data_IF_456703130197
#
_entry.id   IF_456703130197
#
_cell.length_a   1.000
_cell.length_b   1.000
_cell.length_c   1.000
_cell.angle_alpha   90.00
_cell.angle_beta   90.00
_cell.angle_gamma   90.00
#
_symmetry.space_group_name_H-M   'P 1'
#
loop_
_entity.id
_entity.type
_entity.pdbx_description
1 polymer ?
#
# COMPACT_ATOMS: atom_id res chain seq x y z
N UNK A 1 -8.98 8.03 -0.08
CA UNK A 1 -8.99 7.09 -0.59
C UNK A 1 -7.96 6.71 -1.79
N UNK A 2 -7.38 7.79 -2.47
CA UNK A 2 -6.07 7.03 -3.01
C UNK A 2 -5.30 6.94 -2.40
N UNK A 3 -4.82 7.62 -1.83
CA UNK A 3 -3.33 7.50 -0.27
C UNK A 3 -3.76 6.37 0.42
N UNK A 4 -4.87 5.66 0.58
CA UNK A 4 -5.40 4.91 1.64
C UNK A 4 -5.58 3.38 0.93
N UNK A 5 -5.05 3.46 -0.35
CA UNK A 5 -4.83 2.14 -1.23
C UNK A 5 -6.10 1.41 -1.54
N UNK A 6 -7.22 1.78 -1.15
CA UNK A 6 -8.39 1.39 -1.20
C UNK A 6 -9.25 1.56 -2.23
N UNK A 7 -8.55 2.32 -3.26
CA UNK A 7 -9.36 2.21 -4.95
C UNK A 7 -8.48 1.10 -5.55
N UNK A 8 -9.80 0.69 -5.99
CA UNK A 8 -9.43 -0.18 -7.17
C UNK A 8 -9.23 0.56 -8.31
N UNK A 9 -8.41 -0.41 -9.64
CA UNK A 9 -7.21 -0.13 -10.69
C UNK A 9 -8.04 0.83 -11.69
N UNK A 10 -9.55 0.86 -11.98
CA UNK A 10 -10.15 1.34 -12.64
C UNK A 10 -10.33 2.43 -11.84
N UNK A 11 -10.55 2.59 -10.57
CA UNK A 11 -10.37 3.81 -9.76
C UNK A 11 -9.36 4.79 -10.19
N UNK A 12 -8.60 3.99 -9.88
CA UNK A 12 -7.12 4.47 -9.45
C UNK A 12 -5.89 5.28 -11.22
N UNK A 13 -6.97 4.29 -12.10
CA UNK A 13 -6.31 4.87 -13.68
C UNK A 13 -7.22 6.13 -14.16
N UNK A 14 -8.66 6.31 -13.42
CA UNK A 14 -9.46 7.38 -13.77
C UNK A 14 -9.08 8.71 -12.81
N UNK A 15 -8.48 8.69 -11.97
CA UNK A 15 -7.62 9.45 -10.91
C UNK A 15 -6.42 10.04 -11.25
N UNK A 16 -5.67 9.29 -11.40
CA UNK A 16 -4.59 9.39 -12.27
C UNK A 16 -4.79 10.23 -13.64
N UNK A 17 -5.70 9.90 -14.85
CA UNK A 17 -5.98 10.79 -15.83
C UNK A 17 -6.06 11.80 -15.31
N UNK A 18 -6.67 12.31 -14.09
CA UNK A 18 -7.48 13.55 -13.91
C UNK A 18 -6.63 14.42 -13.38
N UNK A 19 -5.35 13.76 -12.36
CA UNK A 19 -4.40 14.88 -12.04
C UNK A 19 -3.26 15.22 -13.37
N UNK A 20 -3.25 14.40 -14.25
CA UNK A 20 -2.59 14.82 -15.10
C UNK A 20 -2.79 15.55 -16.26
N UNK A 21 -4.27 15.94 -16.22
CA UNK A 21 -5.06 17.17 -17.12
C UNK A 21 -5.06 18.42 -15.86
N UNK A 22 -5.21 18.46 -14.91
CA UNK A 22 -5.66 19.09 -13.63
C UNK A 22 -4.42 19.66 -12.74
N UNK A 23 -3.69 20.64 -12.72
CA UNK A 23 -2.97 21.14 -12.06
C UNK A 23 -3.19 21.51 -10.53
N UNK A 24 -4.43 22.13 -10.85
CA UNK A 24 -5.13 22.53 -9.46
C UNK A 24 -5.37 21.10 -8.46
N UNK A 25 -5.78 19.96 -9.05
CA UNK A 25 -6.24 19.12 -8.49
C UNK A 25 -4.50 18.16 -8.17
N UNK A 26 -3.76 18.25 -8.84
CA UNK A 26 -2.25 17.94 -8.77
C UNK A 26 -1.23 18.59 -7.58
N UNK A 27 -1.60 19.98 -7.26
CA UNK A 27 -1.41 20.33 -6.12
C UNK A 27 -1.71 20.28 -5.15
N UNK A 28 -2.70 20.07 -5.14
CA UNK A 28 -3.84 19.46 -4.00
C UNK A 28 -3.38 18.18 -2.93
N UNK A 29 -2.83 17.38 -4.46
CA UNK A 29 -2.89 15.84 -3.87
C UNK A 29 -1.63 15.83 -3.28
N UNK A 30 -0.53 16.55 -4.06
CA UNK A 30 0.93 16.65 -3.28
C UNK A 30 0.90 17.79 -2.05
N UNK A 31 -0.01 17.93 -1.77
CA UNK A 31 -0.33 18.76 0.00
C UNK A 31 -0.63 17.34 0.62
N UNK A 32 -1.98 16.83 0.24
CA UNK A 32 -1.71 15.55 1.21
C UNK A 32 -1.57 14.11 1.25
N UNK A 33 -0.26 14.38 0.18
CA UNK A 33 0.97 12.94 0.17
C UNK A 33 2.49 13.69 0.99
N UNK A 34 2.41 14.96 1.00
CA UNK A 34 3.74 15.60 2.24
C UNK A 34 2.32 15.36 3.44
N UNK A 35 1.57 15.65 3.88
CA UNK A 35 0.91 15.48 5.50
C UNK A 35 0.74 14.13 5.88
N UNK A 36 0.46 13.10 4.79
CA UNK A 36 1.11 12.21 4.88
C UNK A 36 2.37 11.06 5.29
N UNK A 37 3.25 12.06 4.30
CA UNK A 37 4.42 11.36 4.65
C UNK A 37 5.13 12.09 6.37
N UNK A 38 4.67 13.45 6.22
CA UNK A 38 4.93 13.92 8.14
C UNK A 38 4.16 13.06 9.00
N UNK A 39 2.77 12.38 9.02
CA UNK A 39 2.37 11.81 9.57
C UNK A 39 2.74 10.70 9.86
N UNK A 40 3.16 9.81 8.94
CA UNK A 40 4.17 8.73 8.96
C UNK A 40 5.46 8.93 9.59
N UNK A 41 5.91 10.02 9.60
CA UNK A 41 7.43 9.88 9.91
C UNK A 41 7.48 11.28 11.72
N UNK A 42 5.90 11.48 11.74
CA UNK A 42 6.02 12.17 13.46
C UNK A 42 5.10 11.03 14.14
N UNK A 43 4.27 10.21 13.81
CA UNK A 43 3.33 9.45 14.62
C UNK A 43 3.47 8.05 13.83
N UNK A 44 4.51 7.41 13.15
CA UNK A 44 4.20 5.68 12.22
C UNK A 44 5.17 5.16 13.23
N UNK A 45 5.28 5.58 15.02
CA UNK A 45 6.56 5.40 16.02
C UNK A 45 5.98 3.80 16.57
N UNK A 46 5.40 3.03 15.95
CA UNK A 46 5.64 1.93 16.47
C UNK A 46 6.03 0.82 15.45
N UNK A 47 6.82 0.21 15.63
CA UNK A 47 7.68 -0.63 15.07
C UNK A 47 6.65 -2.15 15.17
N UNK A 48 6.13 -3.19 14.72
CA UNK A 48 5.35 -4.21 14.52
C UNK A 48 6.67 -4.69 15.85
N UNK A 49 6.12 -5.65 16.50
CA UNK A 49 6.91 -6.79 17.34
C UNK A 49 7.55 -7.75 16.16
N UNK A 50 9.17 -7.64 16.42
CA UNK A 50 9.88 -8.78 16.18
C UNK A 50 9.30 -10.36 16.14
N UNK A 51 8.60 -10.72 17.27
CA UNK A 51 7.91 -12.01 16.96
C UNK A 51 6.79 -12.26 16.19
N UNK A 52 5.53 -10.71 15.52
CA UNK A 52 4.94 -11.02 14.74
C UNK A 52 5.54 -10.83 13.35
N UNK A 53 6.67 -10.33 12.57
CA UNK A 53 7.43 -10.34 11.54
C UNK A 53 8.02 -12.04 12.09
N UNK A 54 8.64 -12.87 12.53
CA UNK A 54 9.00 -14.11 12.75
C UNK A 54 7.95 -14.92 12.12
N UNK A 55 6.76 -14.76 12.56
CA UNK A 55 5.46 -15.58 12.63
C UNK A 55 4.79 -15.41 11.00
N UNK A 56 5.13 -13.83 10.51
CA UNK A 56 4.25 -14.20 9.30
C UNK A 56 5.49 -14.32 8.26
N UNK A 57 6.51 -14.41 8.77
CA UNK A 57 7.38 -14.50 7.82
C UNK A 57 7.56 -16.46 7.82
N UNK A 58 6.97 -17.15 8.42
CA UNK A 58 7.01 -18.77 8.83
C UNK A 58 5.64 -19.23 7.86
N UNK A 59 4.58 -18.18 8.52
CA UNK A 59 3.26 -18.42 7.66
C UNK A 59 3.87 -18.45 6.02
N UNK A 60 4.25 -17.03 4.94
CA UNK A 60 4.22 -17.01 4.19
C UNK A 60 5.33 -18.03 3.50
N UNK A 61 6.47 -18.38 4.45
CA UNK A 61 6.87 -19.79 3.21
C UNK A 61 6.09 -20.76 3.30
N UNK A 62 5.31 -21.16 4.43
CA UNK A 62 4.19 -21.98 4.38
C UNK A 62 3.46 -22.43 3.31
N UNK A 63 2.72 -21.31 3.11
CA UNK A 63 1.63 -21.08 1.90
C UNK A 63 1.91 -21.03 0.67
N UNK A 64 3.43 -20.37 0.41
CA UNK A 64 3.97 -20.65 -0.92
C UNK A 64 4.40 -21.98 -1.39
N UNK A 65 4.80 -22.82 -0.50
CA UNK A 65 5.09 -24.67 -0.60
C UNK A 65 3.77 -25.05 -0.85
N UNK A 66 2.70 -24.68 -0.35
CA UNK A 66 1.73 -25.56 -0.78
C UNK A 66 0.90 -25.09 -2.16
N UNK A 67 1.16 -24.28 -2.79
CA UNK A 67 0.65 -23.84 -3.99
C UNK A 67 1.11 -24.24 -4.51
N UNK A 68 2.83 -24.65 -4.81
CA UNK A 68 3.22 -24.87 -5.52
C UNK A 68 3.28 -27.11 -5.72
N UNK A 69 2.90 -26.95 -4.93
CA UNK A 69 2.23 -28.94 -4.62
C UNK A 69 1.20 -29.10 -5.16
N UNK A 70 0.65 -28.02 -5.52
CA UNK A 70 -1.29 -28.06 -6.07
C UNK A 70 -0.46 -28.29 -7.56
N UNK A 71 -0.10 -27.86 -8.24
CA UNK A 71 0.03 -26.87 -9.75
C UNK A 71 1.19 -28.59 -10.73
N UNK A 72 1.57 -29.67 -9.70
CA UNK A 72 1.99 -30.72 -10.14
C UNK A 72 1.48 -31.68 -10.25
N UNK A 73 -0.32 -31.80 -10.34
CA UNK A 73 -0.89 -33.04 -10.73
C UNK A 73 -1.52 -32.94 -12.34
#
# INVERSE_FOLDING_TARGET
MMLDGECDEATRARLQWHLDECGSCLEAYGIEEKVKNLVNRKCGGETAPESLRQRLSIELRRTILVTDTDTDS
#
